data_IF_563796503412
#
_entry.id   IF_563796503412
#
_cell.length_a   1.000
_cell.length_b   1.000
_cell.length_c   1.000
_cell.angle_alpha   90.00
_cell.angle_beta   90.00
_cell.angle_gamma   90.00
#
_symmetry.space_group_name_H-M   'P 1'
#
loop_
_entity.id
_entity.type
_entity.pdbx_description
1 polymer ?
#
# COMPACT_ATOMS: atom_id res chain seq x y z
N UNK A 1 -9.28 -23.27 16.81
CA UNK A 1 -8.40 -22.32 17.39
C UNK A 1 -7.51 -21.91 16.20
N UNK A 2 -7.56 -20.97 15.19
CA UNK A 2 -6.66 -20.65 14.16
C UNK A 2 -5.32 -20.54 14.34
N UNK A 3 -4.32 -21.04 14.02
CA UNK A 3 -3.05 -20.95 13.78
C UNK A 3 -2.45 -19.29 13.03
N UNK A 4 -3.77 -18.53 12.43
CA UNK A 4 -3.33 -17.55 11.78
C UNK A 4 -3.55 -15.94 13.11
N UNK A 5 -3.95 -16.33 14.46
CA UNK A 5 -3.98 -15.34 15.13
C UNK A 5 -2.87 -15.05 15.64
N UNK A 6 -1.60 -16.22 16.08
CA UNK A 6 -0.32 -15.97 16.17
C UNK A 6 0.48 -14.65 15.33
N UNK A 7 0.03 -15.77 14.09
CA UNK A 7 0.75 -15.26 12.96
C UNK A 7 0.69 -13.39 12.54
N UNK A 8 -0.77 -13.31 12.79
CA UNK A 8 -1.19 -11.66 12.33
C UNK A 8 -0.85 -11.06 13.91
N UNK A 9 -0.69 -11.39 15.06
CA UNK A 9 -0.08 -10.73 15.93
C UNK A 9 1.51 -10.41 15.92
N UNK A 10 2.50 -10.99 15.04
CA UNK A 10 3.85 -11.14 15.21
C UNK A 10 3.64 -10.11 13.54
N UNK A 11 2.75 -10.20 13.12
CA UNK A 11 3.06 -9.40 11.53
C UNK A 11 2.58 -7.83 12.01
N UNK A 12 1.53 -7.61 12.83
CA UNK A 12 0.59 -6.60 13.18
C UNK A 12 1.76 -5.66 14.38
N UNK A 13 2.43 -6.50 15.28
CA UNK A 13 3.65 -5.77 16.16
C UNK A 13 4.50 -5.30 14.86
N UNK A 14 4.86 -5.99 13.77
CA UNK A 14 6.38 -5.73 13.13
C UNK A 14 5.72 -4.29 12.25
N UNK A 15 4.54 -4.34 12.06
CA UNK A 15 4.11 -3.58 11.28
C UNK A 15 4.06 -2.18 11.91
N UNK A 16 3.36 -2.47 13.05
CA UNK A 16 3.30 -0.68 13.86
C UNK A 16 4.65 -0.35 13.97
N UNK A 17 6.01 -1.39 14.71
CA UNK A 17 7.21 -1.53 14.35
C UNK A 17 7.68 -0.44 13.27
N UNK A 18 7.79 -0.71 12.47
CA UNK A 18 8.39 -0.42 11.03
C UNK A 18 7.84 0.87 10.80
N UNK A 19 6.58 0.97 11.27
CA UNK A 19 5.43 2.38 10.59
C UNK A 19 5.97 3.42 11.46
N UNK A 20 6.45 3.59 13.01
CA UNK A 20 6.66 4.08 13.78
C UNK A 20 8.34 4.25 14.54
N UNK A 21 9.39 3.59 13.55
CA UNK A 21 10.67 3.44 13.73
C UNK A 21 11.23 4.61 12.74
N UNK A 22 11.75 5.38 13.19
CA UNK A 22 12.52 6.80 12.50
C UNK A 22 13.54 6.13 11.48
N UNK A 23 13.73 7.45 10.47
CA UNK A 23 14.42 5.96 8.98
C UNK A 23 15.98 5.99 9.72
N UNK A 24 16.29 6.53 10.39
CA UNK A 24 17.91 6.67 10.47
C UNK A 24 18.10 5.56 11.49
N UNK A 25 16.96 4.92 12.17
CA UNK A 25 16.89 3.78 13.44
C UNK A 25 16.78 2.57 12.17
N UNK A 26 15.97 2.44 11.04
CA UNK A 26 15.96 1.10 10.31
C UNK A 26 17.11 0.63 9.76
N UNK A 27 17.20 -1.11 9.91
CA UNK A 27 18.33 -1.54 9.74
C UNK A 27 18.95 -1.14 8.23
N UNK A 28 17.70 -0.72 7.85
CA UNK A 28 17.65 -0.37 6.24
C UNK A 28 18.77 0.48 6.04
N UNK A 29 18.18 1.59 6.77
CA UNK A 29 19.21 2.66 6.73
C UNK A 29 20.72 2.71 7.22
N UNK A 30 20.96 1.75 8.31
CA UNK A 30 22.17 1.54 8.79
C UNK A 30 22.58 0.60 7.88
N UNK A 31 22.55 0.08 6.89
CA UNK A 31 23.06 -0.92 5.87
C UNK A 31 23.19 0.15 4.44
N UNK A 32 23.14 1.03 4.78
CA UNK A 32 22.53 2.51 3.44
C UNK A 32 22.20 1.72 2.55
N UNK A 33 20.99 1.01 2.44
CA UNK A 33 19.71 0.70 1.07
C UNK A 33 18.53 1.83 0.65
N UNK A 34 18.45 2.60 1.94
CA UNK A 34 17.83 3.70 2.02
C UNK A 34 18.37 4.95 2.50
N UNK A 35 17.74 6.17 2.03
CA UNK A 35 18.35 7.30 2.45
C UNK A 35 17.32 7.54 3.63
N UNK A 36 17.80 8.83 4.85
CA UNK A 36 17.03 9.28 5.94
C UNK A 36 15.36 9.61 5.30
N UNK A 37 14.75 9.65 4.48
CA UNK A 37 13.63 9.69 3.74
C UNK A 37 13.13 8.70 3.48
N UNK A 38 13.84 7.62 3.46
CA UNK A 38 13.47 6.04 3.07
C UNK A 38 13.44 5.86 1.15
N UNK A 39 14.20 6.48 0.78
CA UNK A 39 14.39 6.62 -1.04
C UNK A 39 15.51 5.42 -0.94
N UNK A 40 15.08 4.43 -2.01
CA UNK A 40 16.26 3.18 -2.33
C UNK A 40 17.66 4.07 -3.24
N UNK A 41 19.11 3.74 -1.99
CA UNK A 41 20.05 3.96 -2.85
C UNK A 41 20.45 2.49 -3.68
N UNK A 42 20.24 1.66 -2.90
CA UNK A 42 21.19 0.23 -3.83
C UNK A 42 20.21 -0.71 -3.57
N UNK A 43 20.69 -1.51 -4.96
CA UNK A 43 20.01 -2.69 -4.64
C UNK A 43 20.42 -3.45 -3.16
N UNK A 44 19.66 -4.04 -2.24
CA UNK A 44 20.42 -4.90 -1.99
C UNK A 44 20.59 -6.48 -2.15
N UNK A 45 22.53 -6.86 -1.90
CA UNK A 45 22.89 -7.86 -2.29
C UNK A 45 23.73 -9.08 -0.84
N UNK A 46 23.66 -8.30 0.15
CA UNK A 46 24.23 -9.19 1.20
C UNK A 46 22.86 -9.68 1.80
N UNK A 47 23.11 -10.51 2.33
CA UNK A 47 21.58 -11.28 3.15
C UNK A 47 21.74 -10.30 4.39
N UNK A 48 22.40 -9.24 4.78
CA UNK A 48 21.84 -9.34 6.01
C UNK A 48 20.85 -7.56 4.87
N UNK A 49 21.44 -7.14 4.16
CA UNK A 49 20.83 -6.20 3.50
C UNK A 49 19.36 -6.64 3.01
N UNK A 50 19.73 -7.94 2.18
CA UNK A 50 17.97 -8.40 1.99
C UNK A 50 17.40 -8.77 3.38
N UNK A 51 17.55 -8.99 4.22
CA UNK A 51 17.10 -9.29 4.96
C UNK A 51 16.24 -8.05 6.20
N UNK A 52 17.22 -6.74 5.95
CA UNK A 52 16.51 -5.43 5.84
C UNK A 52 15.18 -4.99 5.25
N UNK A 53 15.61 -5.26 3.82
CA UNK A 53 14.53 -4.26 3.02
C UNK A 53 13.67 -6.49 2.28
N UNK A 54 13.12 -6.32 3.09
CA UNK A 54 12.03 -7.58 2.16
C UNK A 54 10.99 -7.12 1.68
N UNK A 55 10.10 -7.97 1.35
CA UNK A 55 8.56 -7.57 0.81
C UNK A 55 7.62 -6.69 1.54
N UNK A 56 7.82 -7.58 2.61
CA UNK A 56 6.66 -6.93 3.84
C UNK A 56 7.75 -5.07 4.37
N UNK A 57 8.76 -5.50 4.32
CA UNK A 57 9.28 -4.26 4.93
C UNK A 57 9.41 -3.02 3.76
N UNK A 58 9.38 -3.35 2.46
CA UNK A 58 8.77 -2.62 1.52
C UNK A 58 7.70 -2.14 1.27
N UNK A 59 6.87 -3.01 1.49
CA UNK A 59 5.66 -2.31 1.70
C UNK A 59 4.96 -1.35 2.96
N UNK A 60 5.73 -1.89 4.04
CA UNK A 60 5.37 -0.94 4.61
C UNK A 60 5.81 0.50 4.45
N UNK A 61 6.89 0.94 4.13
CA UNK A 61 7.71 1.50 3.99
C UNK A 61 7.42 2.42 2.70
N UNK A 62 6.78 1.60 1.57
CA UNK A 62 5.82 2.42 0.90
C UNK A 62 4.72 3.62 1.66
N UNK A 63 3.81 2.33 2.62
CA UNK A 63 2.76 3.23 3.43
C UNK A 63 3.36 4.40 4.83
N UNK A 64 4.22 4.02 5.05
CA UNK A 64 5.27 5.63 5.79
C UNK A 64 5.35 6.76 4.76
N UNK A 65 6.47 6.31 3.91
CA UNK A 65 6.57 8.09 2.94
C UNK A 65 5.14 8.25 2.63
N UNK A 66 3.86 7.57 2.32
CA UNK A 66 2.68 8.19 1.66
C UNK A 66 2.25 9.02 3.02
N UNK A 67 2.43 8.28 4.44
CA UNK A 67 1.91 8.77 5.55
C UNK A 67 2.24 10.19 5.90
N UNK A 68 3.85 10.56 5.98
CA UNK A 68 4.97 11.56 5.80
C UNK A 68 4.43 12.31 5.00
N UNK A 69 3.83 12.11 3.33
CA UNK A 69 3.80 12.98 2.64
C UNK A 69 2.72 14.33 2.99
N UNK A 70 1.34 13.82 3.80
CA UNK A 70 0.39 14.34 4.18
C UNK A 70 0.61 15.64 5.74
N UNK A 71 0.36 16.68 5.03
CA UNK A 71 0.11 17.72 6.10
C UNK A 71 -1.55 17.64 6.83
N UNK A 72 -1.55 17.65 8.34
CA UNK A 72 -2.49 18.16 8.81
C UNK A 72 -2.96 16.95 9.94
N UNK A 73 -2.12 15.63 10.31
CA UNK A 73 -2.23 15.17 11.70
C UNK A 73 -3.98 13.90 11.33
N UNK A 74 -4.77 14.46 10.79
CA UNK A 74 -5.66 13.92 10.23
C UNK A 74 -5.98 12.71 9.14
N UNK A 75 -5.35 11.46 8.77
CA UNK A 75 -4.90 11.02 7.41
C UNK A 75 -6.11 10.13 6.97
N UNK A 76 -6.72 10.26 6.40
CA UNK A 76 -7.68 9.29 5.56
C UNK A 76 -7.11 8.32 5.21
N UNK A 77 -7.51 7.03 5.64
CA UNK A 77 -6.89 5.67 5.21
C UNK A 77 -7.25 5.07 4.53
N UNK A 78 -8.68 5.20 3.88
CA UNK A 78 -9.23 5.24 2.44
C UNK A 78 -8.13 5.67 1.37
N UNK A 79 -7.39 6.78 1.46
CA UNK A 79 -6.82 7.30 0.83
C UNK A 79 -5.69 6.03 0.32
N UNK A 80 -5.17 5.26 1.41
CA UNK A 80 -4.42 4.21 1.22
C UNK A 80 -4.68 2.87 0.99
N UNK A 81 -5.99 2.27 0.71
CA UNK A 81 -7.03 1.45 0.45
C UNK A 81 -5.76 0.38 -0.03
N UNK A 82 -5.45 0.73 -1.28
CA UNK A 82 -4.43 0.23 -2.09
C UNK A 82 -3.27 -0.59 -1.23
N UNK A 83 -2.68 0.35 -0.96
CA UNK A 83 -1.45 -0.05 0.06
C UNK A 83 -1.86 -0.89 0.80
N UNK A 84 -2.77 -0.52 1.77
CA UNK A 84 -3.42 -1.29 2.81
C UNK A 84 -3.39 -2.63 2.60
N UNK A 85 -4.48 -3.22 1.41
CA UNK A 85 -4.43 -3.95 1.07
C UNK A 85 -3.30 -4.84 0.60
N UNK A 86 -2.34 -4.72 0.01
CA UNK A 86 -1.02 -4.85 -0.14
C UNK A 86 -0.11 -5.54 0.94
N UNK A 87 -0.50 -4.79 2.38
CA UNK A 87 0.17 -5.44 3.30
C UNK A 87 -1.14 -6.63 3.74
N UNK A 88 -2.12 -6.63 3.57
CA UNK A 88 -3.30 -7.58 4.03
C UNK A 88 -3.09 -9.11 3.74
N UNK A 89 -3.37 -8.54 1.86
CA UNK A 89 -2.87 -9.79 1.24
C UNK A 89 -1.42 -10.46 1.33
N UNK A 90 -0.38 -10.10 1.38
CA UNK A 90 1.25 -10.17 1.38
C UNK A 90 1.15 -11.24 3.05
N UNK A 91 0.72 -10.72 4.31
CA UNK A 91 0.90 -11.38 5.48
C UNK A 91 -0.22 -11.71 5.32
N UNK A 92 -1.43 -12.10 5.30
CA UNK A 92 -2.79 -12.65 5.86
C UNK A 92 -3.09 -11.86 6.65
N UNK A 93 -2.63 -10.87 7.48
CA UNK A 93 -3.38 -10.19 8.35
C UNK A 93 -4.72 -9.76 8.56
N UNK A 94 -5.40 -10.22 9.02
CA UNK A 94 -7.20 -9.40 9.06
C UNK A 94 -7.32 -8.11 9.00
N UNK A 95 -8.50 -7.40 8.50
CA UNK A 95 -8.56 -5.89 8.43
C UNK A 95 -8.84 -5.43 9.36
N UNK A 96 -9.78 -6.00 10.44
CA UNK A 96 -9.68 -5.60 11.58
C UNK A 96 -8.48 -5.54 12.82
N UNK A 97 -7.73 -6.29 12.35
CA UNK A 97 -6.33 -5.81 13.19
C UNK A 97 -5.74 -5.07 12.62
N UNK A 98 -5.63 -4.58 11.32
CA UNK A 98 -5.09 -3.58 10.56
C UNK A 98 -5.69 -2.09 10.92
N UNK A 99 -6.54 -2.31 10.94
CA UNK A 99 -7.89 -0.91 11.85
C UNK A 99 -6.99 -0.70 13.06
N UNK A 100 -7.43 -1.87 14.22
CA UNK A 100 -6.66 -2.30 15.23
C UNK A 100 -5.19 -1.08 15.56
N UNK A 101 -4.64 -1.34 14.50
CA UNK A 101 -3.01 -1.20 14.60
C UNK A 101 -2.89 0.06 13.99
N UNK A 102 -3.56 0.84 13.26
CA UNK A 102 -3.71 1.85 12.99
C UNK A 102 -4.41 3.26 13.79
N UNK A 103 -5.41 2.81 14.38
CA UNK A 103 -6.19 3.28 15.41
C UNK A 103 -5.05 3.87 16.40
N UNK A 104 -4.37 2.90 16.55
CA UNK A 104 -3.39 3.10 18.21
C UNK A 104 -2.54 4.50 17.33
N UNK A 105 -1.61 4.58 16.26
CA UNK A 105 -1.17 5.66 15.62
C UNK A 105 -1.74 7.18 15.45
N UNK A 106 -3.25 6.96 15.86
CA UNK A 106 -4.17 8.28 16.22
C UNK A 106 -4.70 8.78 14.20
N UNK A 107 -4.13 7.17 13.64
CA UNK A 107 -5.32 7.52 12.05
C UNK A 107 -6.62 6.75 12.62
N UNK A 108 -7.75 7.49 12.20
CA UNK A 108 -9.15 6.93 12.18
C UNK A 108 -9.88 6.60 10.86
N UNK A 109 -10.24 5.73 10.78
CA UNK A 109 -11.03 4.88 10.16
C UNK A 109 -12.01 6.14 9.31
N UNK A 110 -12.01 7.28 8.47
CA UNK A 110 -12.93 8.03 8.33
C UNK A 110 -13.98 7.35 7.26
N UNK A 111 -14.95 6.70 7.69
CA UNK A 111 -16.09 5.91 6.96
C UNK A 111 -16.84 6.73 6.09
N UNK A 112 -16.26 7.54 5.10
CA UNK A 112 -16.44 8.65 4.34
C UNK A 112 -16.50 7.79 3.31
N UNK A 113 -17.56 6.93 2.72
CA UNK A 113 -17.97 6.62 1.50
C UNK A 113 -17.11 7.36 0.25
N UNK A 114 -16.00 6.89 -0.27
CA UNK A 114 -15.27 7.86 -1.17
C UNK A 114 -16.55 7.52 -2.60
N UNK A 115 -17.27 8.41 -2.23
CA UNK A 115 -17.87 8.91 -3.74
C UNK A 115 -18.35 8.35 -4.77
N UNK A 116 -19.42 8.96 -5.66
CA UNK A 116 -19.63 8.89 -6.77
C UNK A 116 -18.84 9.45 -7.74
N UNK A 117 -17.95 8.30 -8.56
CA UNK A 117 -16.81 8.36 -9.12
C UNK A 117 -17.56 8.36 -10.43
N UNK A 118 -17.28 9.69 -11.26
CA UNK A 118 -17.73 9.03 -12.70
C UNK A 118 -17.12 7.82 -13.35
N UNK A 119 -16.18 6.93 -12.93
CA UNK A 119 -15.06 6.03 -13.50
C UNK A 119 -15.84 4.82 -12.73
N UNK A 120 -16.73 4.94 -12.07
CA UNK A 120 -17.60 3.43 -11.59
C UNK A 120 -19.04 3.64 -12.10
N UNK A 121 -19.34 2.69 -12.77
CA UNK A 121 -20.58 2.40 -12.85
C UNK A 121 -21.08 0.92 -12.17
N UNK A 122 -22.11 1.45 -10.89
CA UNK A 122 -22.88 0.14 -10.03
C UNK A 122 -20.75 -0.53 -9.29
N UNK A 123 -20.47 -1.02 -9.69
CA UNK A 123 -19.05 -1.63 -8.86
C UNK A 123 -18.27 -1.56 -9.76
N UNK A 124 -18.43 -1.35 -11.42
CA UNK A 124 -17.52 -1.59 -12.13
C UNK A 124 -16.81 -0.52 -12.40
N UNK A 125 -15.09 -0.60 -12.28
CA UNK A 125 -14.64 0.48 -13.30
C UNK A 125 -14.47 0.29 -14.61
N UNK A 126 -14.88 1.35 -14.91
CA UNK A 126 -14.85 2.15 -16.39
C UNK A 126 -13.81 2.05 -17.47
N UNK A 127 -13.44 1.29 -18.34
CA UNK A 127 -12.79 0.61 -19.09
C UNK A 127 -12.14 2.15 -19.49
N UNK A 128 -10.32 2.28 -19.60
CA UNK A 128 -10.24 3.66 -20.10
C UNK A 128 -8.61 3.43 -19.83
N UNK A 129 -8.21 4.35 -20.00
CA UNK A 129 -6.36 4.42 -19.12
C UNK A 129 -6.89 6.12 -18.37
N UNK A 130 -6.27 5.02 -17.19
CA UNK A 130 -5.91 6.26 -16.07
C UNK A 130 -4.99 6.83 -15.52
N UNK A 131 -4.57 7.59 -15.56
CA UNK A 131 -3.68 8.42 -14.21
C UNK A 131 -3.48 8.02 -13.24
N UNK A 132 -2.09 7.54 -12.62
CA UNK A 132 -2.17 7.51 -11.17
C UNK A 132 -1.73 8.80 -10.08
N UNK A 133 -1.57 8.75 -9.31
CA UNK A 133 -1.93 10.32 -8.67
C UNK A 133 -1.00 9.79 -7.40
N UNK A 134 -0.69 8.97 -7.26
CA UNK A 134 0.27 8.35 -6.49
C UNK A 134 1.45 7.49 -6.64
N UNK A 135 2.24 7.03 -6.03
CA UNK A 135 3.15 5.40 -6.17
C UNK A 135 2.28 4.35 -6.00
N UNK A 136 2.47 3.28 -6.58
CA UNK A 136 1.77 2.34 -6.22
C UNK A 136 2.94 1.10 -6.23
N UNK A 137 2.86 0.03 -5.48
CA UNK A 137 3.94 -0.95 -4.92
C UNK A 137 3.21 -2.31 -5.81
N UNK A 138 3.79 -3.11 -6.11
CA UNK A 138 3.47 -4.94 -6.90
C UNK A 138 3.48 -5.37 -5.05
N UNK A 139 2.29 -6.01 -5.79
CA UNK A 139 2.43 -6.97 -4.66
C UNK A 139 3.27 -8.33 -4.36
N UNK A 140 4.09 -8.22 -5.68
CA UNK A 140 4.57 -10.05 -5.96
C UNK A 140 6.05 -9.16 -5.36
N UNK A 141 6.91 -7.94 -5.40
CA UNK A 141 7.89 -7.37 -5.04
C UNK A 141 8.06 -6.66 -3.90
N UNK A 142 7.41 -5.49 -3.28
CA UNK A 142 7.20 -4.49 -2.85
C UNK A 142 7.84 -3.46 -3.38
N UNK A 143 8.23 -3.54 -4.53
CA UNK A 143 8.57 -2.08 -5.25
C UNK A 143 7.52 -1.40 -6.07
N UNK A 144 8.02 -0.38 -5.88
CA UNK A 144 7.28 1.26 -6.89
C UNK A 144 7.52 0.63 -8.04
N UNK A 145 6.27 0.21 -8.62
CA UNK A 145 6.58 -0.06 -10.45
C UNK A 145 5.10 0.91 -11.12
N UNK A 146 4.33 1.31 -10.53
CA UNK A 146 3.66 2.50 -10.96
C UNK A 146 3.80 4.02 -10.30
N UNK A 147 4.71 4.65 -10.86
CA UNK A 147 4.92 5.90 -10.73
C UNK A 147 3.88 6.82 -10.32
N UNK A 148 3.83 7.71 -10.12
CA UNK A 148 3.07 8.88 -9.54
C UNK A 148 3.18 9.54 -11.12
N UNK A 149 1.87 9.79 -11.76
CA UNK A 149 1.85 10.32 -13.15
C UNK A 149 1.57 9.74 -14.44
N UNK A 150 2.00 8.60 -13.81
CA UNK A 150 1.94 7.44 -15.29
C UNK A 150 0.61 6.38 -15.16
N UNK A 151 0.69 5.43 -16.04
CA UNK A 151 -0.67 4.98 -16.78
C UNK A 151 -1.25 3.50 -16.46
N UNK A 152 -1.95 3.73 -15.92
CA UNK A 152 -2.76 2.12 -15.71
C UNK A 152 -3.93 2.37 -17.25
N UNK A 153 -4.64 0.53 -17.61
CA UNK A 153 -5.19 0.38 -18.46
C UNK A 153 -6.23 -0.53 -17.75
N UNK A 154 -7.04 -0.28 -18.10
CA UNK A 154 -8.67 -1.25 -17.12
C UNK A 154 -9.47 -1.55 -17.98
N UNK A 155 -9.49 -2.68 -18.62
CA UNK A 155 -10.46 -3.42 -19.54
C UNK A 155 -12.00 -3.51 -19.35
N UNK A 156 -12.68 -3.93 -20.12
CA UNK A 156 -14.10 -3.94 -20.19
C UNK A 156 -14.24 -5.28 -18.49
N UNK A 157 -15.46 -4.70 -18.08
CA UNK A 157 -16.06 -5.56 -17.35
C UNK A 157 -14.93 -5.80 -15.81
N UNK A 158 -14.16 -4.78 -15.48
CA UNK A 158 -13.64 -4.60 -14.48
C UNK A 158 -14.01 -4.50 -13.41
N UNK A 159 -14.14 -5.76 -12.74
CA UNK A 159 -14.74 -6.01 -10.96
C UNK A 159 -13.98 -5.91 -10.17
N UNK A 160 -14.28 -5.19 -8.68
CA UNK A 160 -13.46 -5.14 -7.91
C UNK A 160 -13.26 -6.67 -7.59
N UNK A 161 -11.33 -7.13 -7.27
CA UNK A 161 -10.87 -8.26 -6.98
C UNK A 161 -11.07 -8.64 -5.31
N UNK A 162 -10.85 -7.39 -4.60
CA UNK A 162 -11.25 -7.24 -3.00
C UNK A 162 -12.22 -6.01 -2.75
N UNK A 163 -12.29 -6.04 -1.43
CA UNK A 163 -12.52 -4.49 -0.62
C UNK A 163 -11.65 -4.75 1.09
N UNK A 164 -11.19 -3.12 0.93
CA UNK A 164 -10.27 -3.12 2.75
C UNK A 164 -11.20 -1.70 2.75
N UNK A 165 -11.29 -2.26 4.26
CA UNK A 165 -11.74 -0.23 4.90
C UNK A 165 -13.14 0.28 3.71
N UNK A 166 -14.32 -0.36 3.26
CA UNK A 166 -15.39 0.04 2.15
C UNK A 166 -15.12 0.38 0.74
N UNK A 167 -13.55 0.14 0.51
CA UNK A 167 -12.88 0.69 -0.71
C UNK A 167 -12.69 -0.58 -1.76
N UNK A 168 -13.56 -0.49 -2.84
CA UNK A 168 -13.46 -1.56 -3.67
C UNK A 168 -11.69 -1.27 -4.06
N UNK A 169 -11.09 -2.33 -4.61
CA UNK A 169 -9.48 -2.51 -5.03
C UNK A 169 -9.70 -3.40 -6.69
N UNK A 170 -9.12 -2.61 -7.66
CA UNK A 170 -9.30 -2.90 -8.58
C UNK A 170 -7.78 -3.62 -9.30
N UNK A 171 -7.94 -4.73 -10.09
CA UNK A 171 -6.66 -5.24 -10.60
C UNK A 171 -6.64 -4.67 -12.12
N UNK A 172 -5.45 -4.17 -12.16
CA UNK A 172 -5.01 -2.82 -13.18
C UNK A 172 -3.96 -3.28 -14.29
N UNK A 173 -3.77 -3.10 -15.32
CA UNK A 173 -2.65 -3.42 -15.98
C UNK A 173 -1.19 -1.75 -16.19
N UNK A 174 -0.07 -1.88 -15.32
CA UNK A 174 0.34 -0.45 -15.73
C UNK A 174 0.91 -0.59 -17.57
N UNK A 175 0.49 0.91 -17.53
CA UNK A 175 0.54 0.97 -19.10
C UNK A 175 2.44 0.69 -19.64
N UNK A 176 3.29 1.20 -18.86
CA UNK A 176 4.75 0.67 -18.65
C UNK A 176 5.72 -0.09 -18.66
N UNK A 177 5.21 -0.81 -17.44
CA UNK A 177 6.27 -2.02 -17.12
C UNK A 177 4.99 -3.09 -17.93
N UNK A 178 3.86 -3.06 -18.15
CA UNK A 178 3.06 -4.61 -18.42
C UNK A 178 2.87 -5.45 -17.25
N UNK A 179 2.94 -5.08 -15.85
CA UNK A 179 2.81 -5.66 -14.59
C UNK A 179 1.53 -5.34 -13.90
N UNK A 180 1.02 -6.20 -13.65
CA UNK A 180 -0.26 -5.91 -12.71
C UNK A 180 -0.54 -5.82 -11.39
N UNK A 181 -0.85 -4.04 -11.05
CA UNK A 181 -1.10 -3.30 -9.72
C UNK A 181 -2.43 -3.44 -9.53
N UNK A 182 -2.64 -2.87 -8.28
CA UNK A 182 -3.63 -2.91 -7.18
C UNK A 182 -3.88 -1.77 -6.61
N UNK A 183 -5.04 -1.14 -7.44
CA UNK A 183 -5.58 0.40 -7.33
C UNK A 183 -7.05 0.43 -6.61
N UNK A 184 -7.24 1.49 -5.58
CA UNK A 184 -8.57 1.94 -5.77
C UNK A 184 -8.96 3.06 -6.33
N UNK A 185 -10.35 3.75 -6.15
CA UNK A 185 -10.65 4.82 -7.25
C UNK A 185 -9.58 5.84 -6.73
N UNK A 186 -9.88 5.99 -5.12
CA UNK A 186 -8.80 7.12 -4.72
C UNK A 186 -7.30 6.68 -5.59
N UNK A 187 -6.76 6.16 -5.97
CA UNK A 187 -5.29 6.10 -6.31
C UNK A 187 -4.84 6.53 -8.49
N UNK A 188 -6.19 6.90 -8.72
CA UNK A 188 -6.57 6.92 -10.08
C UNK A 188 -6.94 8.44 -10.60
N UNK A 189 -6.84 8.68 -11.92
CA UNK A 189 -7.76 10.28 -12.37
C UNK A 189 -7.76 9.90 -13.72
N UNK A 190 -9.45 10.11 -14.37
CA UNK A 190 -8.73 9.82 -16.11
C UNK A 190 -8.36 11.14 -16.44
#
# INVERSE_FOLDING_TARGET
>A
MSFTSAADMIYAFRFLKLLTTSWDDTDAYKLGVIDGNGKVLKKPTTREEKNSYTIFIKLVFNIKRLLEKVPGGKTRLASYAAALFLIKEHTGMSEKRLAEMLEKFGYTMDDTNLQESWIINEEQLLPGRYKLIKDVASLETGEVIGRRGTYVSVIENCMPTDTIFNAHIYKVKHVNTHQMLYVSVGDIVR
#
